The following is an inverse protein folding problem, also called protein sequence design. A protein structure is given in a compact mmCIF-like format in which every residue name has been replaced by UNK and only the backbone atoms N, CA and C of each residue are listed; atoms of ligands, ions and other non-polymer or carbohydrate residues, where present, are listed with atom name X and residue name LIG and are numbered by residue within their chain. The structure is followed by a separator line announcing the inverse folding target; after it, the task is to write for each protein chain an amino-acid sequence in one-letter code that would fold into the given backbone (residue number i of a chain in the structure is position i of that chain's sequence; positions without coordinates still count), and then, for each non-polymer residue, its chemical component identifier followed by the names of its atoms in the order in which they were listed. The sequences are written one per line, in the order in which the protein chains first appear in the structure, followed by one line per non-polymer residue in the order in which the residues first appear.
data_IF_658529881762
#
_entry.id   IF_658529881762
#
_cell.length_a   1.000
_cell.length_b   1.000
_cell.length_c   1.000
_cell.angle_alpha   90.00
_cell.angle_beta   90.00
_cell.angle_gamma   90.00
#
_symmetry.space_group_name_H-M   'P 1'
#
loop_
_entity.id
_entity.type
_entity.pdbx_description
1 polymer ?
#
# COMPACT_ATOMS: atom_id res chain seq x y z
N UNK A 1 -1.29 20.75 9.42
CA UNK A 1 -2.56 19.95 8.68
C UNK A 1 -2.41 18.90 7.97
N UNK A 2 -2.31 17.72 8.50
CA UNK A 2 -1.97 16.63 7.33
C UNK A 2 -3.53 16.26 6.38
N UNK A 3 -3.12 16.12 5.27
CA UNK A 3 -4.14 15.15 4.07
C UNK A 3 -4.84 14.33 4.29
N UNK A 4 -5.26 14.03 5.14
CA UNK A 4 -6.08 12.93 5.84
C UNK A 4 -6.54 12.29 4.71
N UNK A 5 -7.64 13.23 3.83
CA UNK A 5 -8.24 12.29 2.85
C UNK A 5 -7.54 11.73 1.87
N UNK A 6 -6.54 12.21 1.84
CA UNK A 6 -5.38 11.90 0.42
C UNK A 6 -4.78 10.80 0.88
N UNK A 7 -3.87 10.68 2.21
CA UNK A 7 -3.32 9.82 2.88
C UNK A 7 -4.08 8.62 2.76
N UNK A 8 -5.56 8.51 3.00
CA UNK A 8 -6.35 7.92 2.99
C UNK A 8 -7.19 6.84 1.49
N UNK A 9 -6.95 7.70 0.64
CA UNK A 9 -7.33 7.27 -0.56
C UNK A 9 -6.02 6.96 -1.35
N UNK A 10 -4.78 7.07 -0.89
CA UNK A 10 -3.53 6.78 -1.60
C UNK A 10 -3.70 5.15 -1.10
N UNK A 11 -4.09 4.91 0.91
CA UNK A 11 -3.56 3.52 1.32
C UNK A 11 -5.21 2.29 0.33
N UNK A 12 -6.05 2.93 -0.76
CA UNK A 12 -7.13 2.34 -1.11
C UNK A 12 -6.74 1.58 -2.82
N UNK A 13 -5.47 2.35 -2.79
CA UNK A 13 -4.98 2.16 -4.22
C UNK A 13 -4.89 0.43 -4.13
N UNK A 14 -5.36 -0.16 -5.55
CA UNK A 14 -5.38 -1.44 -6.17
C UNK A 14 -4.09 -2.11 -6.04
N UNK A 15 -3.14 -1.19 -6.60
CA UNK A 15 -1.35 -1.31 -6.24
C UNK A 15 -1.26 -1.91 -4.94
N UNK A 16 -1.79 -1.31 -3.63
CA UNK A 16 -1.40 -1.64 -2.73
C UNK A 16 -2.28 -3.30 -2.20
N UNK A 17 -3.30 -3.71 -3.22
CA UNK A 17 -3.94 -4.89 -2.68
C UNK A 17 -4.68 -5.13 -1.62
N UNK A 18 -5.06 -4.09 -1.44
CA UNK A 18 -5.70 -4.23 0.30
C UNK A 18 -4.52 -4.84 1.64
N UNK A 19 -3.49 -4.14 1.27
CA UNK A 19 -2.53 -4.80 2.71
C UNK A 19 -1.32 -3.36 2.46
N UNK A 20 -1.57 -3.04 3.71
CA UNK A 20 -0.80 -1.69 4.01
C UNK A 20 -0.70 -1.58 5.49
N UNK A 21 0.94 -1.67 5.96
CA UNK A 21 1.14 -1.85 7.01
C UNK A 21 1.05 -0.05 7.83
N UNK A 22 0.77 0.13 8.74
CA UNK A 22 0.86 1.53 9.74
C UNK A 22 1.57 1.47 10.59
N UNK A 23 2.46 2.54 10.52
CA UNK A 23 3.16 2.29 11.75
C UNK A 23 2.88 4.02 12.19
N UNK A 24 2.69 3.72 13.84
CA UNK A 24 1.82 5.23 14.58
C UNK A 24 3.15 5.08 15.80
N UNK A 25 4.06 6.68 16.03
CA UNK A 25 3.92 7.37 17.47
C UNK A 25 3.42 7.10 18.58
N UNK A 26 1.83 6.69 18.32
CA UNK A 26 0.53 7.07 19.49
C UNK A 26 0.54 8.33 19.48
N UNK A 27 -0.23 9.49 18.52
CA UNK A 27 -0.48 10.95 18.74
C UNK A 27 -2.11 10.53 18.72
N UNK A 28 -2.08 11.72 19.75
CA UNK A 28 -3.83 11.63 20.23
C UNK A 28 -4.33 12.64 19.14
N UNK A 29 -3.74 13.22 18.19
CA UNK A 29 -3.91 14.36 17.40
C UNK A 29 -4.89 13.64 16.02
N UNK A 30 -3.92 12.61 15.84
CA UNK A 30 -4.45 11.43 14.49
C UNK A 30 -4.92 9.61 14.92
N UNK A 31 -5.43 9.47 15.22
CA UNK A 31 -5.38 8.21 15.50
C UNK A 31 -5.74 7.14 14.49
N UNK A 32 -4.74 5.70 14.50
CA UNK A 32 -5.10 5.58 12.92
C UNK A 32 -5.87 4.88 12.51
N UNK A 33 -6.89 4.61 13.24
CA UNK A 33 -8.19 4.22 12.96
C UNK A 33 -9.40 4.89 12.18
N UNK A 34 -8.75 6.84 12.16
CA UNK A 34 -8.98 7.74 11.29
C UNK A 34 -8.45 7.67 9.90
N UNK A 35 -7.11 6.84 10.24
CA UNK A 35 -6.68 6.89 8.53
C UNK A 35 -6.83 5.78 7.61
N UNK A 36 -6.73 4.44 8.55
CA UNK A 36 -6.93 3.36 7.63
C UNK A 36 -8.80 2.87 7.83
N UNK A 37 -9.55 3.00 6.62
CA UNK A 37 -10.68 1.88 6.85
C UNK A 37 -10.67 0.64 7.22
N UNK A 38 -11.17 0.02 8.34
CA UNK A 38 -11.52 -1.31 9.13
C UNK A 38 -11.48 -2.28 7.76
N UNK A 39 -11.70 -2.25 6.77
CA UNK A 39 -11.39 -3.29 5.67
C UNK A 39 -10.11 -3.59 5.15
N UNK A 40 -9.35 -2.40 4.98
CA UNK A 40 -7.94 -2.60 4.42
C UNK A 40 -6.49 -3.31 4.91
N UNK A 41 -7.34 -4.75 5.24
CA UNK A 41 -6.55 -5.70 5.68
C UNK A 41 -7.10 -6.95 5.78
N UNK A 42 -6.78 -8.36 5.36
CA UNK A 42 -7.94 -9.59 5.69
C UNK A 42 -6.82 -9.93 7.06
N UNK A 43 -5.66 -9.28 7.69
CA UNK A 43 -4.98 -10.05 8.92
C UNK A 43 -6.10 -9.52 10.18
N UNK A 44 -6.68 -9.49 10.06
CA UNK A 44 -7.84 -8.91 11.27
C UNK A 44 -8.54 -10.38 11.72
N UNK A 45 -8.38 -10.85 10.21
CA UNK A 45 -9.40 -12.04 11.08
C UNK A 45 -8.44 -13.86 11.37
N UNK A 46 -7.63 -13.86 11.39
CA UNK A 46 -6.23 -14.88 12.22
C UNK A 46 -6.10 -14.36 13.25
N UNK A 47 -6.70 -13.56 14.70
CA UNK A 47 -6.64 -14.25 15.57
C UNK A 47 -4.84 -14.19 16.39
N UNK A 48 -4.08 -13.81 15.48
CA UNK A 48 -2.76 -13.56 16.29
C UNK A 48 -1.65 -12.36 16.19
N UNK A 49 -2.49 -11.45 14.93
CA UNK A 49 -1.69 -10.22 14.82
C UNK A 49 -2.84 -8.97 14.38
N UNK A 50 -2.65 -7.74 15.33
CA UNK A 50 -3.19 -6.66 15.51
C UNK A 50 -2.41 -5.91 14.79
N UNK A 51 -2.54 -6.85 13.04
CA UNK A 51 -1.46 -6.39 12.13
C UNK A 51 -1.69 -5.33 11.45
N UNK A 52 -2.59 -4.11 11.31
CA UNK A 52 -3.00 -2.67 10.79
C UNK A 52 -2.13 -1.69 11.33
N UNK A 53 -1.85 -1.70 12.46
CA UNK A 53 -1.19 -0.90 13.69
C UNK A 53 -0.05 -0.96 14.32
N UNK A 54 1.34 -1.15 13.94
CA UNK A 54 2.40 -0.96 14.89
C UNK A 54 2.43 0.60 15.47
N UNK A 55 2.56 0.23 16.82
CA UNK A 55 2.32 1.79 18.09
C UNK A 55 3.64 1.62 18.42
N UNK A 56 4.32 2.50 18.66
CA UNK A 56 5.89 2.36 18.38
C UNK A 56 6.26 2.55 20.14
N UNK A 57 5.32 3.61 20.59
CA UNK A 57 5.36 4.25 22.16
C UNK A 57 4.82 3.40 22.74
N UNK A 58 4.25 2.18 23.18
CA UNK A 58 3.83 1.29 23.65
C UNK A 58 4.89 0.88 24.57
N UNK A 59 3.83 0.68 25.98
CA UNK A 59 5.11 0.08 27.09
C UNK A 59 5.58 -1.10 26.37
N UNK A 60 5.43 -1.98 25.76
CA UNK A 60 5.80 -3.29 25.28
C UNK A 60 7.46 -3.00 24.64
N UNK A 61 7.70 -2.02 24.19
CA UNK A 61 9.21 -1.46 23.44
C UNK A 61 10.07 -1.32 24.16
N UNK A 62 10.86 -1.51 24.62
CA UNK A 62 11.95 -1.10 25.27
C UNK A 62 13.23 -0.46 24.74
N UNK A 63 13.66 0.92 24.65
CA UNK A 63 14.41 1.81 23.69
C UNK A 63 13.66 1.68 22.09
N UNK A 64 14.71 2.89 21.13
CA UNK A 64 14.77 2.76 19.77
C UNK A 64 14.98 1.73 19.00
N UNK A 65 15.77 0.69 19.26
CA UNK A 65 16.13 -0.33 18.63
C UNK A 65 14.89 -1.41 18.49
N UNK A 66 14.26 -1.94 19.83
CA UNK A 66 13.08 -2.66 20.09
C UNK A 66 11.75 -2.15 19.33
N UNK A 67 11.53 -0.48 18.95
CA UNK A 67 10.73 -0.27 18.04
C UNK A 67 11.17 -0.51 16.66
N UNK A 68 11.97 -0.63 16.17
CA UNK A 68 12.96 -0.90 14.89
C UNK A 68 13.16 -2.14 14.17
N UNK A 69 12.89 -3.03 15.57
CA UNK A 69 13.22 -4.42 15.04
C UNK A 69 11.49 -4.94 15.02
N UNK A 70 10.68 -4.64 15.96
CA UNK A 70 9.30 -4.70 15.43
C UNK A 70 8.74 -4.53 14.42
N UNK A 71 8.93 -3.26 13.90
CA UNK A 71 8.61 -2.87 12.39
C UNK A 71 9.43 -3.73 11.30
N UNK A 72 10.50 -3.94 11.43
CA UNK A 72 11.30 -4.95 10.79
C UNK A 72 10.38 -6.84 10.99
N UNK A 73 10.24 -6.82 11.89
CA UNK A 73 9.79 -7.84 12.04
C UNK A 73 8.48 -7.59 11.00
N UNK A 74 7.63 -7.16 11.40
CA UNK A 74 6.19 -6.93 10.91
C UNK A 74 6.45 -6.84 9.46
N UNK A 75 7.22 -5.82 9.04
CA UNK A 75 7.38 -5.47 7.76
C UNK A 75 7.88 -6.78 6.70
N UNK A 76 8.84 -7.22 7.35
CA UNK A 76 8.98 -9.08 7.00
C UNK A 76 7.90 -9.99 6.84
N UNK A 77 7.38 -10.30 7.21
CA UNK A 77 5.91 -11.01 7.26
C UNK A 77 4.96 -10.57 6.39
N UNK A 78 4.41 -9.05 6.19
CA UNK A 78 4.18 -8.72 4.98
C UNK A 78 4.38 -8.61 3.38
N UNK A 79 5.95 -8.94 4.00
CA UNK A 79 6.65 -9.29 2.47
C UNK A 79 6.86 -10.36 1.64
N UNK A 80 6.72 -11.17 2.69
CA UNK A 80 6.22 -12.73 2.43
C UNK A 80 5.56 -13.11 1.87
N UNK A 81 4.45 -12.51 2.24
CA UNK A 81 2.78 -12.88 1.94
C UNK A 81 2.71 -12.07 0.72
N UNK A 82 3.59 -11.06 0.50
CA UNK A 82 3.16 -10.25 -1.09
C UNK A 82 4.11 -10.61 -2.09
N UNK A 83 5.38 -11.66 -1.86
CA UNK A 83 6.00 -11.96 -2.52
C UNK A 83 5.14 -13.14 -3.37
N UNK A 84 4.55 -14.10 -2.86
CA UNK A 84 3.47 -14.99 -3.40
C UNK A 84 2.47 -14.76 -4.44
N UNK A 85 2.43 -13.29 -4.86
CA UNK A 85 1.42 -12.03 -5.57
C UNK A 85 2.07 -12.82 -6.92
N UNK A 86 0.97 -13.10 -7.95
CA UNK A 86 1.16 -13.28 -9.60
C UNK A 86 0.62 -12.60 -10.12
N UNK A 87 1.14 -12.35 -11.52
CA UNK A 87 0.54 -11.55 -12.08
C UNK A 87 -0.56 -12.26 -13.24
N UNK A 88 -1.94 -11.70 -13.23
CA UNK A 88 -2.75 -12.37 -14.10
C UNK A 88 -3.55 -11.63 -15.19
N UNK A 89 -3.55 -11.84 -16.50
CA UNK A 89 -4.52 -11.08 -17.27
C UNK A 89 -5.68 -10.58 -17.06
N UNK A 90 -6.07 -9.16 -16.63
CA UNK A 90 -7.36 -8.34 -16.11
C UNK A 90 -7.75 -7.80 -17.70
N UNK A 91 -9.43 -7.82 -17.85
CA UNK A 91 -10.14 -6.91 -18.81
C UNK A 91 -9.51 -4.91 -18.20
N UNK A 92 -9.56 -4.66 -19.42
CA UNK A 92 -9.14 -3.55 -19.97
C UNK A 92 -10.39 -2.27 -19.48
N UNK A 93 -11.26 -3.07 -18.49
CA UNK A 93 -12.45 -2.18 -17.29
C UNK A 93 -11.41 -1.85 -16.76
N UNK A 94 -10.62 -2.85 -15.95
CA UNK A 94 -10.15 -2.73 -14.68
C UNK A 94 -9.29 -1.55 -14.79
N UNK A 95 -8.65 -1.27 -15.65
CA UNK A 95 -7.47 -0.26 -15.96
C UNK A 95 -7.66 0.79 -15.67
N UNK A 96 -7.25 1.92 -14.39
CA UNK A 96 -7.13 3.21 -14.29
C UNK A 96 -5.89 3.63 -14.53
N UNK A 97 -5.85 4.96 -15.50
CA UNK A 97 -4.98 5.32 -15.90
C UNK A 97 -4.68 7.24 -15.44
N UNK A 98 -3.88 7.38 -15.04
CA UNK A 98 -3.54 8.73 -14.96
C UNK A 98 -2.40 9.56 -16.12
N UNK A 99 -3.00 10.62 -16.70
CA UNK A 99 -1.86 11.03 -17.63
C UNK A 99 -1.81 12.59 -17.14
N UNK A 100 -0.37 13.02 -16.84
CA UNK A 100 -0.16 14.28 -16.93
C UNK A 100 1.03 14.77 -17.85
N UNK A 101 0.82 16.15 -18.43
CA UNK A 101 1.50 16.62 -19.10
C UNK A 101 2.61 17.68 -18.09
N UNK A 102 4.04 17.38 -18.01
CA UNK A 102 5.03 18.66 -17.94
C UNK A 102 4.97 19.27 -18.98
N UNK A 103 5.29 20.49 -18.45
CA UNK A 103 5.16 22.19 -19.16
C UNK A 103 6.36 22.26 -20.17
N UNK A 104 6.97 21.09 -21.00
CA UNK A 104 7.96 20.90 -22.02
C UNK A 104 7.00 20.67 -23.37
N UNK A 105 7.28 21.13 -24.27
CA UNK A 105 6.87 21.61 -25.52
C UNK A 105 6.74 20.24 -26.12
N UNK A 106 5.44 19.25 -26.01
CA UNK A 106 6.26 17.85 -26.71
C UNK A 106 6.11 17.82 -28.20
N UNK A 107 7.07 16.85 -28.81
CA UNK A 107 7.01 16.51 -30.10
C UNK A 107 6.09 15.46 -30.40
N UNK A 108 5.33 15.32 -31.43
CA UNK A 108 3.85 15.09 -31.54
C UNK A 108 4.12 13.55 -31.70
N UNK A 109 5.25 12.78 -31.90
CA UNK A 109 5.93 11.29 -31.66
C UNK A 109 6.59 10.91 -30.36
N UNK A 110 6.49 11.57 -29.46
CA UNK A 110 6.60 11.81 -27.84
C UNK A 110 5.39 11.60 -26.74
N UNK A 111 4.11 11.34 -27.42
CA UNK A 111 3.04 10.97 -27.26
C UNK A 111 2.28 9.68 -27.28
N UNK A 112 3.07 8.28 -27.73
CA UNK A 112 2.43 7.49 -28.62
C UNK A 112 3.16 6.48 -26.87
N UNK A 113 2.05 5.65 -26.32
CA UNK A 113 2.82 4.56 -25.62
C UNK A 113 3.32 3.61 -26.37
N UNK A 114 4.65 2.87 -26.27
CA UNK A 114 5.18 1.87 -26.42
C UNK A 114 4.20 0.56 -26.63
N UNK A 115 4.31 -0.47 -27.82
CA UNK A 115 3.16 -1.65 -27.50
C UNK A 115 3.68 -2.41 -26.74
N UNK A 116 5.40 -2.46 -26.25
CA UNK A 116 5.70 -3.24 -25.20
C UNK A 116 5.60 -2.90 -23.94
N UNK A 117 4.73 -1.80 -23.48
CA UNK A 117 4.68 -1.16 -22.13
C UNK A 117 2.82 -1.66 -22.42
N UNK A 118 2.03 -1.21 -23.50
CA UNK A 118 0.70 -2.04 -23.05
C UNK A 118 0.60 -3.63 -22.96
N UNK A 119 1.41 -4.60 -23.21
CA UNK A 119 1.39 -5.76 -22.71
C UNK A 119 1.63 -6.05 -21.12
N UNK A 120 2.22 -5.08 -20.62
CA UNK A 120 2.47 -5.06 -18.90
C UNK A 120 0.91 -4.50 -17.90
N UNK A 121 0.37 -3.43 -19.15
CA UNK A 121 -0.44 -2.82 -18.30
C UNK A 121 -1.96 -3.32 -18.08
N UNK A 122 -2.01 -4.38 -18.40
CA UNK A 122 -3.39 -5.28 -18.43
C UNK A 122 -2.79 -6.69 -17.36
N UNK A 123 -2.06 -6.65 -16.65
CA UNK A 123 -1.53 -7.44 -15.78
C UNK A 123 -1.72 -7.19 -14.23
N UNK A 124 -2.94 -7.53 -13.81
CA UNK A 124 -2.96 -7.29 -11.95
C UNK A 124 -2.20 -8.44 -11.26
N UNK A 125 -1.60 -7.63 -9.67
CA UNK A 125 -1.31 -8.65 -9.12
C UNK A 125 -2.80 -9.51 -7.92
N UNK A 126 -2.67 -10.69 -7.99
CA UNK A 126 -3.07 -11.40 -7.18
C UNK A 126 -2.62 -12.13 -6.01
N UNK A 127 -2.94 -12.52 -5.23
CA UNK A 127 -2.91 -13.61 -4.00
C UNK A 127 -2.85 -14.76 -5.00
N UNK A 128 -2.22 -16.12 -4.50
CA UNK A 128 -2.44 -17.19 -4.41
C UNK A 128 -3.63 -17.64 -3.81
N UNK A 129 -3.98 -18.74 -4.56
CA UNK A 129 -4.97 -19.46 -3.34
C UNK A 129 -4.46 -20.41 -2.53
#
# INVERSE_FOLDING_TARGET
MAPIRAVRNISLTPNFGGEVMTVSLRCGKLPPEHLMPVRASPIATAGRFDGDVVVLQANAHVGFQSMIDYIMCTATHYLERLNQWLRETCPASDLAIGVHAAAATPSPDSRRFPPSALRQIFRCMRARP
#
